data_IF_065694493877
#
_entry.id   IF_065694493877
#
_cell.length_a   1.000
_cell.length_b   1.000
_cell.length_c   1.000
_cell.angle_alpha   90.00
_cell.angle_beta   90.00
_cell.angle_gamma   90.00
#
_symmetry.space_group_name_H-M   'P 1'
#
loop_
_entity.id
_entity.type
_entity.pdbx_description
1 polymer ?
#
# COMPACT_ATOMS: atom_id res chain seq x y z
N UNK A 1 33.19 13.35 6.28
CA UNK A 1 32.21 12.57 6.18
C UNK A 1 30.68 13.50 5.88
N UNK A 2 30.44 13.20 4.76
CA UNK A 2 28.90 13.77 4.42
C UNK A 2 28.31 13.75 5.43
N UNK A 3 27.83 14.85 5.81
CA UNK A 3 26.96 15.16 7.03
C UNK A 3 25.07 14.40 6.30
N UNK A 4 24.80 13.54 6.80
CA UNK A 4 23.46 12.74 6.94
C UNK A 4 22.65 13.62 6.47
N UNK A 5 22.07 14.72 5.87
CA UNK A 5 20.59 14.98 6.06
C UNK A 5 19.81 14.69 7.28
N UNK A 6 19.07 15.03 7.95
CA UNK A 6 18.23 14.35 8.67
C UNK A 6 16.92 14.37 8.20
N UNK A 7 16.42 15.38 7.34
CA UNK A 7 14.91 15.80 6.66
C UNK A 7 15.23 14.53 5.33
N UNK A 8 16.20 13.87 4.55
CA UNK A 8 16.32 12.84 3.67
C UNK A 8 16.35 11.85 4.38
N UNK A 9 16.93 11.77 5.43
CA UNK A 9 16.68 10.41 6.11
C UNK A 9 15.13 9.94 6.67
N UNK A 10 14.18 10.79 7.26
CA UNK A 10 13.04 11.20 7.64
C UNK A 10 11.75 10.66 6.38
N UNK A 11 12.46 11.20 5.00
CA UNK A 11 11.39 11.25 4.05
C UNK A 11 12.02 9.67 3.64
N UNK A 12 13.15 9.10 3.53
CA UNK A 12 13.45 8.23 3.12
C UNK A 12 12.64 6.54 3.59
N UNK A 13 12.31 6.89 5.10
CA UNK A 13 11.57 5.87 6.21
C UNK A 13 9.79 6.83 5.32
N UNK A 14 9.38 7.66 5.65
CA UNK A 14 8.16 7.63 4.89
C UNK A 14 7.45 7.20 3.67
N UNK A 15 8.57 7.23 2.74
CA UNK A 15 8.01 6.37 1.24
C UNK A 15 8.59 5.09 1.02
N UNK A 16 9.54 4.39 2.14
CA UNK A 16 9.60 2.79 2.49
C UNK A 16 8.77 2.07 3.19
N UNK A 17 7.67 3.14 3.90
CA UNK A 17 6.57 2.49 4.79
C UNK A 17 5.33 2.40 3.99
N UNK A 18 5.38 3.49 3.28
CA UNK A 18 4.39 4.06 2.28
C UNK A 18 4.33 3.20 1.19
N UNK A 19 5.36 3.01 0.33
CA UNK A 19 5.69 1.90 -0.75
C UNK A 19 5.31 0.23 -0.38
N UNK A 20 6.12 -0.10 1.12
CA UNK A 20 5.51 -1.31 1.38
C UNK A 20 3.90 -1.96 1.97
N UNK A 21 3.31 -0.59 2.27
CA UNK A 21 1.65 -1.16 2.80
C UNK A 21 0.97 -0.52 1.16
N UNK A 22 1.49 0.00 0.38
CA UNK A 22 0.99 -0.33 -1.08
C UNK A 22 1.57 -1.37 -1.84
N UNK A 23 2.40 -2.02 -1.53
CA UNK A 23 2.59 -2.97 -2.18
C UNK A 23 1.72 -4.36 -1.75
N UNK A 24 2.16 -4.54 -0.32
CA UNK A 24 0.88 -5.93 -0.03
C UNK A 24 -0.59 -5.06 -0.25
N UNK A 25 -0.89 -4.27 -0.98
CA UNK A 25 -2.31 -3.19 -0.93
C UNK A 25 -2.77 -3.37 -2.53
N UNK A 26 -1.56 -3.48 -3.28
CA UNK A 26 -1.72 -4.46 -4.80
C UNK A 26 -1.60 -6.01 -4.54
N UNK A 27 -1.12 -6.62 -3.70
CA UNK A 27 -1.59 -8.19 -3.30
C UNK A 27 -2.23 -8.69 -3.48
N UNK A 28 -3.02 -8.04 -1.84
CA UNK A 28 -4.68 -7.73 -1.86
C UNK A 28 -5.43 -7.68 -2.94
N UNK A 29 -5.44 -6.57 -3.49
CA UNK A 29 -6.63 -6.19 -5.10
C UNK A 29 -6.22 -7.48 -5.82
N UNK A 30 -5.38 -7.59 -6.21
CA UNK A 30 -4.98 -8.52 -7.41
C UNK A 30 -4.87 -10.07 -6.68
N UNK A 31 -4.80 -10.59 -5.50
CA UNK A 31 -5.71 -11.63 -5.40
C UNK A 31 -7.37 -11.78 -5.25
N UNK A 32 -8.20 -10.62 -4.95
CA UNK A 32 -9.48 -10.19 -4.69
C UNK A 32 -10.09 -11.32 -6.62
N UNK A 33 -9.29 -10.30 -7.48
CA UNK A 33 -10.15 -10.68 -8.78
C UNK A 33 -8.94 -11.66 -9.53
N UNK A 34 -7.86 -11.96 -9.03
CA UNK A 34 -7.17 -13.58 -9.92
C UNK A 34 -7.86 -14.54 -9.14
N UNK A 35 -8.35 -14.97 -7.93
CA UNK A 35 -8.59 -16.15 -7.17
C UNK A 35 -9.92 -16.64 -7.85
N UNK A 36 -10.94 -15.56 -7.99
CA UNK A 36 -12.33 -15.57 -8.67
C UNK A 36 -11.76 -15.75 -9.59
N UNK A 37 -10.99 -15.62 -10.72
CA UNK A 37 -11.00 -15.56 -12.27
C UNK A 37 -10.20 -16.92 -12.42
N UNK A 38 -9.37 -17.50 -11.80
CA UNK A 38 -8.84 -18.85 -12.01
C UNK A 38 -9.54 -20.09 -11.23
N UNK A 39 -10.48 -19.66 -10.63
CA UNK A 39 -11.87 -20.47 -10.11
C UNK A 39 -13.01 -20.89 -11.36
N UNK A 40 -12.93 -19.80 -11.89
CA UNK A 40 -13.86 -19.75 -12.79
C UNK A 40 -15.20 -19.08 -12.75
N UNK A 41 -15.29 -18.75 -11.05
CA UNK A 41 -16.36 -17.90 -10.21
C UNK A 41 -16.01 -16.80 -10.21
N UNK A 42 -16.10 -15.86 -11.05
CA UNK A 42 -16.08 -14.34 -10.95
C UNK A 42 -17.47 -13.85 -9.68
N UNK A 43 -17.84 -14.47 -8.45
CA UNK A 43 -18.97 -13.92 -7.66
C UNK A 43 -18.54 -13.49 -6.68
N UNK A 44 -19.11 -12.24 -6.49
CA UNK A 44 -18.83 -11.32 -5.35
C UNK A 44 -19.34 -12.54 -3.77
N UNK A 45 -18.49 -12.90 -3.56
CA UNK A 45 -18.69 -13.56 -2.22
C UNK A 45 -17.89 -13.08 -1.23
N UNK A 46 -18.14 -13.36 -0.10
CA UNK A 46 -17.60 -12.60 1.67
C UNK A 46 -16.26 -12.25 1.28
N UNK A 47 -15.09 -13.34 0.99
CA UNK A 47 -14.11 -13.31 0.98
C UNK A 47 -13.03 -12.74 -0.47
N UNK A 48 -14.07 -12.57 -1.37
CA UNK A 48 -13.63 -11.64 -2.60
C UNK A 48 -13.98 -10.13 -2.15
N UNK A 49 -14.51 -9.94 -1.35
CA UNK A 49 -15.00 -8.63 -0.12
C UNK A 49 -14.15 -8.21 0.51
N UNK A 50 -13.60 -9.52 1.29
CA UNK A 50 -12.44 -8.84 2.33
C UNK A 50 -10.84 -8.70 1.72
N UNK A 51 -10.88 -9.41 0.77
CA UNK A 51 -9.32 -9.00 0.20
C UNK A 51 -9.70 -7.93 -0.34
N UNK A 52 -10.39 -6.99 -1.02
CA UNK A 52 -10.59 -5.76 -1.92
C UNK A 52 -10.58 -4.79 -1.23
N UNK A 53 -11.45 -5.02 0.30
CA UNK A 53 -11.91 -3.78 1.16
C UNK A 53 -10.21 -4.05 1.69
N UNK A 54 -9.51 -5.03 2.22
CA UNK A 54 -8.42 -5.11 2.76
C UNK A 54 -7.25 -4.64 2.40
N UNK A 55 -7.18 -4.28 0.82
CA UNK A 55 -6.59 -3.69 -0.12
C UNK A 55 -6.67 -1.81 -0.37
N UNK A 56 -8.39 -1.91 -0.36
CA UNK A 56 -7.97 -0.58 -0.58
C UNK A 56 -7.95 0.21 0.87
N UNK A 57 -7.93 -0.58 2.17
CA UNK A 57 -8.02 0.52 3.78
C UNK A 57 -6.00 0.47 3.27
N UNK A 58 -5.41 -0.57 2.71
CA UNK A 58 -4.01 -0.54 3.11
C UNK A 58 -2.98 0.69 1.90
N UNK A 59 -3.96 0.66 1.00
CA UNK A 59 -3.96 1.35 -0.36
C UNK A 59 -4.28 2.71 0.16
N UNK A 60 -4.92 2.88 0.85
CA UNK A 60 -5.20 4.57 1.38
C UNK A 60 -4.26 4.62 3.05
N UNK A 61 -4.38 3.80 3.25
CA UNK A 61 -3.37 3.75 4.54
C UNK A 61 -1.76 4.56 4.20
N UNK A 62 -1.01 3.85 3.18
CA UNK A 62 -0.04 4.38 2.05
C UNK A 62 -0.09 5.79 1.80
N UNK A 63 -0.90 6.06 0.79
CA UNK A 63 -1.53 7.08 0.49
C UNK A 63 -1.63 8.30 1.85
N UNK A 64 -1.90 7.98 2.99
CA UNK A 64 -1.85 9.10 4.14
C UNK A 64 -0.80 8.95 4.64
N UNK A 65 0.51 7.67 4.79
CA UNK A 65 1.79 8.30 5.27
C UNK A 65 2.57 9.08 4.48
N UNK A 66 2.28 9.27 3.05
CA UNK A 66 3.02 9.90 2.06
C UNK A 66 2.48 11.60 2.81
N UNK A 67 1.63 12.25 3.39
CA UNK A 67 1.61 13.20 3.69
C UNK A 67 2.60 13.60 4.86
N UNK A 68 2.55 12.67 5.65
CA UNK A 68 4.51 13.23 6.79
C UNK A 68 5.32 13.43 5.60
N UNK A 69 5.37 13.40 4.30
CA UNK A 69 6.75 14.05 3.56
C UNK A 69 7.38 15.34 4.09
N UNK A 70 7.81 16.07 4.40
CA UNK A 70 8.60 17.47 4.67
C UNK A 70 9.28 17.42 3.61
N UNK A 71 9.83 19.18 3.50
CA UNK A 71 10.20 19.27 2.57
C UNK A 71 10.86 21.24 3.46
N UNK A 72 12.15 20.93 2.37
CA UNK A 72 13.18 22.07 3.38
C UNK A 72 12.09 23.80 2.68
N UNK A 73 11.82 24.21 4.41
CA UNK A 73 11.49 25.52 4.33
C UNK A 73 12.45 25.79 4.25
#
# INVERSE_FOLDING_TARGET
MRRRDPLATHNERVKLRAAFLNALALGFLGFAFLRPLVEGTLTLNLLTVSFFLTGLVLHRAADYILKYLETED
#
